data_IF_104729849778
#
_entry.id   IF_104729849778
#
_cell.length_a   1.000
_cell.length_b   1.000
_cell.length_c   1.000
_cell.angle_alpha   90.00
_cell.angle_beta   90.00
_cell.angle_gamma   90.00
#
_symmetry.space_group_name_H-M   'P 1'
#
loop_
_entity.id
_entity.type
_entity.pdbx_description
1 polymer ?
#
# COMPACT_ATOMS: atom_id res chain seq x y z
N UNK A 1 -27.70 2.92 22.61
CA UNK A 1 -26.71 4.69 22.71
C UNK A 1 -24.64 3.49 21.81
N UNK A 2 -25.07 2.80 21.78
CA UNK A 2 -24.13 1.43 20.87
C UNK A 2 -23.67 1.59 19.73
N UNK A 3 -25.14 1.74 18.86
CA UNK A 3 -25.47 1.53 17.45
C UNK A 3 -24.76 3.08 16.80
N UNK A 4 -24.41 3.96 17.11
CA UNK A 4 -24.08 4.84 16.55
C UNK A 4 -22.22 5.29 16.26
N UNK A 5 -21.65 4.14 17.03
CA UNK A 5 -20.72 3.86 16.93
C UNK A 5 -20.06 3.61 16.16
N UNK A 6 -20.58 2.70 16.04
CA UNK A 6 -20.18 1.12 14.68
C UNK A 6 -20.41 1.78 13.18
N UNK A 7 -21.39 2.79 13.29
CA UNK A 7 -21.23 3.55 11.79
C UNK A 7 -20.26 4.18 11.74
N UNK A 8 -19.97 4.97 12.58
CA UNK A 8 -18.81 6.12 12.15
C UNK A 8 -17.69 5.10 12.47
N UNK A 9 -17.55 4.04 12.46
CA UNK A 9 -16.07 3.19 12.10
C UNK A 9 -15.91 2.82 10.89
N UNK A 10 -17.34 2.44 10.46
CA UNK A 10 -17.31 1.87 8.51
C UNK A 10 -16.89 3.13 7.57
N UNK A 11 -17.01 4.58 7.95
CA UNK A 11 -16.55 5.39 7.43
C UNK A 11 -14.99 5.81 7.24
N UNK A 12 -14.31 5.48 8.21
CA UNK A 12 -12.88 5.46 7.98
C UNK A 12 -12.08 5.03 7.04
N UNK A 13 -12.91 3.93 5.89
CA UNK A 13 -11.92 3.05 5.17
C UNK A 13 -12.35 3.69 3.83
N UNK A 14 -12.86 4.89 3.81
CA UNK A 14 -12.90 5.76 2.44
C UNK A 14 -11.68 6.79 2.44
N UNK A 15 -11.05 6.96 3.49
CA UNK A 15 -9.75 7.78 3.78
C UNK A 15 -8.62 7.35 3.15
N UNK A 16 -8.04 8.19 2.31
CA UNK A 16 -6.70 7.52 1.66
C UNK A 16 -5.63 8.04 1.88
N UNK A 17 -5.81 8.31 3.18
CA UNK A 17 -4.92 9.07 4.38
C UNK A 17 -5.21 8.69 5.47
N UNK A 18 -4.45 8.18 6.33
CA UNK A 18 -4.66 8.04 8.11
C UNK A 18 -4.52 6.55 8.67
N UNK A 19 -4.90 6.01 9.73
CA UNK A 19 -4.01 4.90 10.43
C UNK A 19 -4.35 4.10 9.43
N UNK A 20 -5.37 3.08 8.41
CA UNK A 20 -5.23 2.07 7.25
C UNK A 20 -4.50 2.44 6.66
N UNK A 21 -3.53 3.66 6.28
CA UNK A 21 -2.77 3.66 5.21
C UNK A 21 -1.41 3.75 5.62
N UNK A 22 -1.26 4.50 6.95
CA UNK A 22 -0.28 4.62 7.62
C UNK A 22 0.68 2.96 8.33
N UNK A 23 -0.79 1.95 8.89
CA UNK A 23 -0.32 0.85 9.33
C UNK A 23 0.21 -0.26 8.01
N UNK A 24 -0.44 -0.04 6.38
CA UNK A 24 0.02 -0.51 5.26
C UNK A 24 1.79 0.05 5.57
N UNK A 25 1.98 1.44 5.20
CA UNK A 25 3.09 1.71 4.66
C UNK A 25 4.37 1.44 5.98
N UNK A 26 3.79 0.88 6.68
CA UNK A 26 4.36 0.35 8.34
C UNK A 26 4.38 -1.44 8.18
N UNK A 27 3.51 -2.04 7.37
CA UNK A 27 3.65 -3.67 7.16
C UNK A 27 4.51 -3.66 6.26
N UNK A 28 4.26 -2.80 5.37
CA UNK A 28 4.85 -3.17 3.71
C UNK A 28 6.68 -2.27 3.36
N UNK A 29 7.02 -2.67 2.33
CA UNK A 29 8.15 -2.02 1.42
C UNK A 29 8.31 -1.65 0.27
N UNK A 30 8.98 -1.29 -0.35
CA UNK A 30 9.27 -1.53 -1.93
C UNK A 30 9.95 -2.93 -2.48
N UNK A 31 9.51 -3.55 -3.26
CA UNK A 31 10.14 -4.76 -3.92
C UNK A 31 10.82 -4.78 -5.15
N UNK A 32 12.10 -5.27 -4.46
CA UNK A 32 13.48 -5.09 -5.33
C UNK A 32 13.11 -6.36 -6.51
N UNK A 33 13.70 -6.11 -8.05
CA UNK A 33 13.99 -7.14 -8.49
C UNK A 33 15.49 -7.13 -8.85
N UNK A 34 15.77 -8.45 -9.37
CA UNK A 34 16.81 -9.18 -9.63
C UNK A 34 17.10 -9.70 -11.07
N UNK A 35 18.17 -9.80 -11.57
CA UNK A 35 18.41 -10.74 -12.86
C UNK A 35 17.78 -11.81 -12.70
N UNK A 36 17.98 -12.53 -11.40
CA UNK A 36 17.45 -13.83 -11.05
C UNK A 36 16.16 -14.05 -11.41
N UNK A 37 15.40 -13.05 -10.79
CA UNK A 37 13.72 -13.27 -10.88
C UNK A 37 13.02 -13.25 -12.14
N UNK A 38 12.29 -14.45 -12.51
CA UNK A 38 11.18 -14.49 -13.46
C UNK A 38 10.03 -14.27 -13.09
N UNK A 39 9.23 -12.72 -13.58
CA UNK A 39 8.28 -13.01 -13.65
C UNK A 39 7.44 -12.71 -15.21
N UNK A 40 6.09 -13.22 -14.84
CA UNK A 40 5.35 -12.47 -15.93
C UNK A 40 5.16 -10.87 -16.37
N UNK A 41 4.47 -10.76 -17.15
CA UNK A 41 3.87 -9.41 -17.87
C UNK A 41 3.52 -8.92 -16.49
N UNK A 42 2.18 -9.33 -15.96
CA UNK A 42 1.02 -9.21 -15.28
C UNK A 42 1.94 -8.54 -13.80
N UNK A 43 2.70 -10.03 -13.42
CA UNK A 43 3.64 -9.60 -12.25
C UNK A 43 4.28 -8.72 -11.89
N UNK A 44 4.86 -8.31 -12.84
CA UNK A 44 5.57 -7.09 -13.33
C UNK A 44 5.44 -5.79 -13.18
N UNK A 45 3.90 -5.55 -13.78
CA UNK A 45 2.83 -4.81 -13.49
C UNK A 45 2.47 -4.78 -12.36
N UNK A 46 2.22 -5.28 -11.82
CA UNK A 46 1.68 -5.56 -10.50
C UNK A 46 2.74 -4.78 -9.11
N UNK A 47 3.97 -5.34 -9.20
CA UNK A 47 5.11 -4.71 -8.70
C UNK A 47 5.68 -3.20 -8.70
N UNK A 48 5.49 -2.88 -9.99
CA UNK A 48 5.45 -1.41 -10.30
C UNK A 48 3.97 -0.57 -9.84
N UNK A 49 3.01 -0.93 -9.99
CA UNK A 49 1.68 -0.63 -9.34
C UNK A 49 2.14 -0.33 -7.72
N UNK A 50 2.33 -1.43 -7.30
CA UNK A 50 2.65 -1.37 -5.67
C UNK A 50 3.67 -0.06 -4.89
N UNK A 51 4.87 -0.55 -6.07
CA UNK A 51 6.47 0.38 -5.64
C UNK A 51 5.62 2.11 -5.79
N UNK A 52 5.41 2.10 -6.88
CA UNK A 52 4.57 3.50 -7.16
C UNK A 52 3.34 4.10 -6.10
N UNK A 53 2.67 3.78 -5.72
CA UNK A 53 1.30 3.67 -4.85
C UNK A 53 2.50 3.90 -3.29
N UNK A 54 2.92 3.22 -3.01
CA UNK A 54 4.12 3.25 -1.94
C UNK A 54 4.88 4.28 -1.83
N UNK A 55 5.49 4.82 -3.16
CA UNK A 55 6.01 6.46 -3.35
C UNK A 55 5.45 7.56 -3.15
N UNK A 56 4.18 7.10 -3.41
CA UNK A 56 3.11 8.42 -3.28
C UNK A 56 2.50 8.46 -2.37
N UNK A 57 2.24 7.29 -1.66
CA UNK A 57 1.46 7.20 -0.22
C UNK A 57 2.58 6.90 1.00
N UNK A 58 3.56 6.27 0.94
CA UNK A 58 4.10 6.31 1.96
C UNK A 58 5.74 6.63 2.00
N UNK A 59 5.89 7.53 1.05
CA UNK A 59 7.06 8.38 0.64
C UNK A 59 8.54 7.26 0.52
N UNK A 60 8.03 6.04 0.15
CA UNK A 60 9.00 5.02 -0.09
C UNK A 60 9.95 5.55 -1.45
N UNK A 61 11.55 5.08 -1.23
CA UNK A 61 12.51 5.26 -2.36
C UNK A 61 12.94 4.22 -3.00
N UNK A 62 12.73 4.04 -4.33
CA UNK A 62 13.60 2.93 -4.66
C UNK A 62 15.29 3.36 -4.75
N UNK A 63 15.95 2.45 -4.04
CA UNK A 63 17.38 2.61 -4.22
C UNK A 63 17.59 1.52 -4.62
N UNK A 64 18.17 1.82 -5.92
CA UNK A 64 19.41 0.95 -6.89
C UNK A 64 20.39 0.73 -6.15
#
# INVERSE_FOLDING_TARGET
MICAGILLALLSGCATNGAGTDGGCAAFRPIYTSRADALTDGTAEQVLAHNLTGAQLCGWVQTR
#
